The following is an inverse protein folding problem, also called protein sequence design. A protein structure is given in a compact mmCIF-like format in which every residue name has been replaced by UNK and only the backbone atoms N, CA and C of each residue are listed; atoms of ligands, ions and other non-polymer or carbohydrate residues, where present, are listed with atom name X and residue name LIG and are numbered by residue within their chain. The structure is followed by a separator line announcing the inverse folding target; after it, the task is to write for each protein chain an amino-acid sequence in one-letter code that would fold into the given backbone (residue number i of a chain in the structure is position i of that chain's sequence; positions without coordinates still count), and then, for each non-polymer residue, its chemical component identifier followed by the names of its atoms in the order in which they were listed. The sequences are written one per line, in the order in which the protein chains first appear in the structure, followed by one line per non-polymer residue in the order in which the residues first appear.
data_IF_598479927671
#
_entry.id   IF_598479927671
#
_cell.length_a   1.000
_cell.length_b   1.000
_cell.length_c   1.000
_cell.angle_alpha   90.00
_cell.angle_beta   90.00
_cell.angle_gamma   90.00
#
_symmetry.space_group_name_H-M   'P 1'
#
loop_
_entity.id
_entity.type
_entity.pdbx_description
1 polymer ?
#
# COMPACT_ATOMS: atom_id res chain seq x y z
N UNK A 1 -18.58 19.10 9.88
CA UNK A 1 -19.36 18.62 8.93
C UNK A 1 -19.14 19.90 7.40
N UNK A 2 -19.15 18.87 6.34
CA UNK A 2 -18.72 19.91 5.35
C UNK A 2 -19.73 19.47 4.81
N UNK A 3 -20.92 20.88 3.88
CA UNK A 3 -21.68 20.73 3.11
C UNK A 3 -21.45 21.35 1.73
N UNK A 4 -21.94 21.06 0.12
CA UNK A 4 -21.73 21.44 -0.69
C UNK A 4 -22.85 22.61 -0.82
N UNK A 5 -22.60 24.01 -1.49
CA UNK A 5 -23.63 24.89 -1.91
C UNK A 5 -23.51 24.88 -3.72
N UNK A 6 -23.81 25.64 -3.66
CA UNK A 6 -23.98 26.07 -5.21
C UNK A 6 -22.97 27.50 -5.51
N UNK A 7 -22.38 27.37 -6.85
CA UNK A 7 -21.73 28.26 -7.09
C UNK A 7 -22.31 29.74 -7.24
N UNK A 8 -22.14 30.51 -6.49
CA UNK A 8 -23.04 31.95 -6.35
C UNK A 8 -22.36 33.05 -7.90
N UNK A 9 -21.21 32.72 -7.89
CA UNK A 9 -20.79 33.30 -9.30
C UNK A 9 -19.87 32.59 -9.76
N UNK A 10 -19.71 32.82 -11.48
CA UNK A 10 -18.49 32.20 -12.42
C UNK A 10 -18.02 33.49 -12.65
N UNK A 11 -16.25 33.25 -12.66
CA UNK A 11 -15.63 34.43 -13.25
C UNK A 11 -15.45 33.99 -14.85
N UNK A 12 -15.88 34.65 -16.06
CA UNK A 12 -15.92 34.79 -17.19
C UNK A 12 -14.24 34.51 -17.21
N UNK A 13 -13.85 33.53 -18.12
CA UNK A 13 -12.18 33.71 -18.08
C UNK A 13 -12.31 33.29 -19.63
N UNK A 14 -11.29 34.31 -20.25
CA UNK A 14 -10.58 34.49 -21.88
C UNK A 14 -10.20 33.00 -22.63
N UNK A 15 -10.30 31.79 -21.96
CA UNK A 15 -9.62 30.44 -21.88
C UNK A 15 -10.58 29.29 -23.18
N UNK A 16 -10.13 28.73 -23.98
CA UNK A 16 -10.93 28.09 -24.83
C UNK A 16 -11.74 26.71 -24.12
N UNK A 17 -10.65 26.32 -23.13
CA UNK A 17 -11.58 25.21 -21.83
C UNK A 17 -11.60 25.89 -20.42
N UNK A 18 -12.26 26.92 -19.83
CA UNK A 18 -12.12 27.10 -18.68
C UNK A 18 -12.39 25.77 -17.78
N UNK A 19 -11.64 26.37 -16.78
CA UNK A 19 -11.50 25.05 -15.71
C UNK A 19 -12.96 25.66 -14.97
N UNK A 20 -13.70 25.37 -14.57
CA UNK A 20 -14.77 26.33 -14.14
C UNK A 20 -15.06 25.16 -12.94
N UNK A 21 -15.04 25.90 -11.59
CA UNK A 21 -15.68 25.13 -10.75
C UNK A 21 -17.61 24.82 -10.35
N UNK A 22 -17.11 23.39 -9.92
CA UNK A 22 -18.61 23.08 -10.04
C UNK A 22 -19.82 23.40 -8.99
N UNK A 23 -19.00 23.29 -8.04
CA UNK A 23 -19.57 22.96 -6.20
C UNK A 23 -18.88 23.74 -5.43
N UNK A 24 -19.36 24.50 -4.63
CA UNK A 24 -18.61 24.89 -3.65
C UNK A 24 -19.18 24.27 -2.13
N UNK A 25 -18.35 24.89 -1.24
CA UNK A 25 -18.98 23.87 0.41
C UNK A 25 -18.46 25.36 1.93
N UNK A 26 -19.21 24.69 2.09
CA UNK A 26 -19.72 25.29 3.65
C UNK A 26 -18.95 24.45 4.51
N UNK A 27 -18.00 24.50 5.62
CA UNK A 27 -17.24 24.36 6.47
C UNK A 27 -17.95 25.10 8.36
N UNK A 28 -18.16 23.57 8.69
CA UNK A 28 -18.85 23.81 9.83
C UNK A 28 -18.33 23.19 11.09
N UNK A 29 -18.09 23.33 12.61
CA UNK A 29 -17.59 23.04 13.48
C UNK A 29 -19.10 22.22 14.66
N UNK A 30 -19.13 21.76 15.10
CA UNK A 30 -20.39 21.72 16.45
C UNK A 30 -19.40 21.94 17.94
N UNK A 31 -19.53 22.71 18.27
CA UNK A 31 -18.88 23.01 19.64
C UNK A 31 -20.01 23.82 20.71
N UNK A 32 -20.30 22.76 21.75
CA UNK A 32 -21.34 23.03 22.70
C UNK A 32 -23.03 22.70 21.96
N UNK A 33 -23.00 22.04 21.33
CA UNK A 33 -24.04 21.53 20.44
C UNK A 33 -24.49 22.64 19.45
N UNK A 34 -23.82 23.82 19.39
CA UNK A 34 -23.92 24.61 18.28
C UNK A 34 -22.95 24.37 16.65
N UNK A 35 -23.48 24.52 15.64
CA UNK A 35 -22.80 24.73 14.79
C UNK A 35 -22.20 25.88 14.01
N UNK A 36 -20.93 25.92 14.18
CA UNK A 36 -20.43 27.32 13.82
C UNK A 36 -19.78 27.04 12.71
N UNK A 37 -20.13 28.14 11.57
CA UNK A 37 -19.29 28.25 10.30
C UNK A 37 -17.68 28.78 10.39
N UNK A 38 -17.15 27.98 9.72
CA UNK A 38 -15.74 28.12 9.48
C UNK A 38 -14.75 28.79 8.42
N UNK A 39 -13.92 29.04 7.95
CA UNK A 39 -13.48 29.19 6.34
C UNK A 39 -12.15 27.52 7.00
N UNK A 40 -12.14 27.96 5.09
CA UNK A 40 -11.48 26.32 5.09
C UNK A 40 -10.40 25.51 5.71
N UNK A 41 -9.10 26.86 6.09
CA UNK A 41 -7.91 27.08 6.98
C UNK A 41 -8.44 26.77 8.40
N UNK A 42 -9.25 27.31 8.90
CA UNK A 42 -9.33 26.90 9.87
C UNK A 42 -10.33 25.87 10.31
N UNK A 43 -10.91 25.13 9.03
CA UNK A 43 -11.65 23.81 9.59
C UNK A 43 -10.43 22.81 9.16
N UNK A 44 -9.85 22.98 8.57
CA UNK A 44 -8.18 22.01 8.52
C UNK A 44 -7.45 22.07 10.29
N UNK A 45 -7.05 23.23 10.42
CA UNK A 45 -6.62 23.45 11.85
C UNK A 45 -7.04 22.90 12.93
N UNK A 46 -8.50 23.27 13.06
CA UNK A 46 -9.47 22.40 14.07
C UNK A 46 -9.40 20.73 13.74
N UNK A 47 -9.16 20.41 12.75
CA UNK A 47 -9.33 18.75 12.98
C UNK A 47 -8.00 18.09 12.10
N UNK A 48 -7.04 18.37 12.22
CA UNK A 48 -5.31 18.91 11.97
C UNK A 48 -5.19 17.92 10.74
N UNK A 49 -6.40 17.99 9.60
CA UNK A 49 -6.27 17.36 8.29
C UNK A 49 -5.37 18.46 7.66
N UNK A 50 -4.22 17.52 6.59
CA UNK A 50 -4.24 18.08 4.90
C UNK A 50 -5.44 18.40 4.15
N UNK A 51 -5.42 19.55 3.70
CA UNK A 51 -6.19 19.61 2.16
C UNK A 51 -6.94 18.37 1.66
N UNK A 52 -5.66 17.82 1.22
CA UNK A 52 -5.80 17.17 0.03
C UNK A 52 -7.03 15.43 0.91
N UNK A 53 -6.42 15.12 1.84
CA UNK A 53 -7.49 14.26 2.83
C UNK A 53 -8.65 15.08 2.72
N UNK A 54 -9.08 16.20 2.88
CA UNK A 54 -10.84 16.81 3.00
C UNK A 54 -11.25 16.39 1.48
N UNK A 55 -10.01 16.46 0.70
CA UNK A 55 -10.61 16.97 -0.42
C UNK A 55 -11.16 15.38 -1.16
N UNK A 56 -10.30 14.26 -0.52
CA UNK A 56 -10.87 12.73 -0.75
C UNK A 56 -11.96 12.79 -0.11
N UNK A 57 -12.19 13.10 1.41
CA UNK A 57 -13.62 12.58 2.10
C UNK A 57 -14.79 13.27 0.91
N UNK A 58 -14.52 14.53 0.75
CA UNK A 58 -15.63 15.37 -0.43
C UNK A 58 -15.71 14.55 -1.26
N UNK A 59 -15.19 14.48 -2.17
CA UNK A 59 -15.24 13.81 -3.40
C UNK A 59 -15.86 12.03 -3.11
N UNK A 60 -15.64 11.74 -1.93
CA UNK A 60 -16.43 10.01 -1.46
C UNK A 60 -17.67 10.48 -1.16
N UNK A 61 -18.26 11.43 -0.59
CA UNK A 61 -19.09 11.49 0.22
C UNK A 61 -19.10 11.36 1.34
N UNK A 62 -18.19 11.42 2.21
CA UNK A 62 -17.38 11.30 3.29
C UNK A 62 -17.36 9.94 3.83
N UNK A 63 -17.45 9.03 2.72
CA UNK A 63 -17.13 7.30 2.66
C UNK A 63 -15.45 7.30 2.50
N UNK A 64 -15.47 6.96 3.90
CA UNK A 64 -13.57 6.69 3.93
C UNK A 64 -13.28 5.58 2.64
N UNK A 65 -12.04 6.40 2.17
CA UNK A 65 -11.16 5.37 0.91
C UNK A 65 -11.07 4.04 2.14
N UNK A 66 -11.14 3.22 1.76
CA UNK A 66 -10.90 1.63 1.78
C UNK A 66 -9.64 1.40 1.61
N UNK A 67 -8.68 1.66 2.59
CA UNK A 67 -7.19 1.32 3.09
C UNK A 67 -6.89 0.42 1.71
N UNK A 68 -6.48 0.86 0.01
CA UNK A 68 -6.04 0.28 -0.62
C UNK A 68 -4.61 -0.76 -0.46
N UNK A 69 -4.46 -1.29 0.74
CA UNK A 69 -2.95 -1.79 1.59
C UNK A 69 -3.00 -3.23 0.78
N UNK A 70 -3.65 -3.50 -0.35
CA UNK A 70 -3.09 -5.74 -0.77
C UNK A 70 -3.81 -5.86 -1.83
N UNK A 71 -3.14 -4.57 -2.57
CA UNK A 71 -3.15 -4.78 -4.46
C UNK A 71 -1.86 -5.27 -5.12
N UNK A 72 -1.28 -5.77 -4.16
CA UNK A 72 0.25 -6.34 -4.30
C UNK A 72 -0.66 -7.90 -4.95
N UNK A 73 -1.75 -8.87 -4.85
CA UNK A 73 -1.69 -9.61 -5.03
C UNK A 73 -2.06 -9.48 -6.82
N UNK A 74 -2.16 -9.28 -7.25
CA UNK A 74 -1.89 -8.96 -9.53
C UNK A 74 -0.89 -8.24 -10.48
N UNK A 75 0.37 -8.64 -9.45
CA UNK A 75 1.52 -7.91 -9.79
C UNK A 75 2.19 -9.18 -10.92
N UNK A 76 1.73 -8.76 -12.33
CA UNK A 76 2.34 -9.51 -13.79
C UNK A 76 3.67 -10.19 -13.32
N UNK A 77 4.58 -9.61 -12.73
CA UNK A 77 5.72 -10.22 -11.90
C UNK A 77 5.73 -11.29 -10.42
N UNK A 78 4.67 -11.49 -10.04
CA UNK A 78 4.42 -11.94 -8.86
C UNK A 78 4.64 -13.60 -9.06
N UNK A 79 6.01 -14.08 -8.46
CA UNK A 79 5.64 -15.68 -8.77
C UNK A 79 4.50 -16.19 -8.53
N UNK A 80 4.07 -17.58 -8.63
CA UNK A 80 3.20 -18.47 -8.49
C UNK A 80 3.23 -19.26 -7.23
N UNK A 81 2.03 -19.61 -6.62
CA UNK A 81 2.60 -20.21 -5.41
C UNK A 81 2.83 -20.97 -5.69
N UNK A 82 2.71 -22.08 -6.43
CA UNK A 82 2.86 -23.75 -6.62
C UNK A 82 4.56 -23.60 -6.79
N UNK A 83 5.15 -22.84 -8.05
CA UNK A 83 6.48 -22.57 -7.40
C UNK A 83 7.14 -22.32 -6.68
N UNK A 84 6.73 -21.32 -5.71
CA UNK A 84 7.03 -20.69 -4.19
C UNK A 84 6.87 -22.30 -3.40
N UNK A 85 5.86 -23.27 -3.63
CA UNK A 85 5.86 -24.34 -2.57
C UNK A 85 6.90 -25.45 -2.75
N UNK A 86 7.45 -25.04 -4.38
CA UNK A 86 7.78 -26.52 -4.72
C UNK A 86 9.59 -25.83 -4.33
N UNK A 87 10.08 -24.42 -4.61
CA UNK A 87 10.99 -23.52 -3.85
C UNK A 87 11.33 -24.25 -2.32
N UNK A 88 10.40 -23.81 -1.55
CA UNK A 88 10.20 -24.29 -0.47
C UNK A 88 10.41 -25.74 -0.05
N UNK A 89 10.17 -26.63 -0.46
CA UNK A 89 10.54 -27.74 -0.27
C UNK A 89 11.98 -28.20 -0.86
N UNK A 90 12.14 -27.55 -2.03
CA UNK A 90 13.66 -28.12 -2.57
C UNK A 90 14.31 -27.01 -0.82
N UNK A 91 14.54 -26.44 -0.54
CA UNK A 91 15.18 -25.75 0.56
C UNK A 91 15.07 -26.72 1.82
N UNK A 92 13.74 -27.41 2.00
CA UNK A 92 13.91 -27.84 3.13
C UNK A 92 14.76 -29.14 3.23
N UNK A 93 14.56 -30.27 2.03
CA UNK A 93 14.80 -30.98 1.96
C UNK A 93 17.12 -30.95 1.56
N UNK A 94 17.48 -29.51 1.72
CA UNK A 94 18.86 -29.22 1.38
C UNK A 94 19.67 -30.03 2.51
N UNK A 95 20.80 -30.79 2.70
CA UNK A 95 21.42 -31.33 4.07
C UNK A 95 22.52 -30.04 4.03
N UNK A 96 21.41 -29.51 5.41
CA UNK A 96 22.28 -28.34 6.26
C UNK A 96 22.80 -28.79 7.11
N UNK A 97 24.20 -28.71 7.37
CA UNK A 97 24.77 -29.18 8.96
C UNK A 97 25.09 -27.83 9.63
N UNK A 98 25.39 -28.46 10.95
CA UNK A 98 25.47 -27.39 11.79
C UNK A 98 26.63 -26.70 11.95
N UNK A 99 27.41 -25.89 11.85
CA UNK A 99 28.84 -25.36 12.06
C UNK A 99 29.58 -25.92 13.89
N UNK A 100 30.64 -26.52 13.76
CA UNK A 100 31.42 -26.65 14.48
C UNK A 100 31.57 -25.31 15.09
N UNK A 101 31.89 -23.96 15.00
CA UNK A 101 31.82 -22.87 15.26
C UNK A 101 30.50 -22.30 15.89
N UNK A 102 29.66 -23.22 16.03
CA UNK A 102 28.44 -22.06 16.18
C UNK A 102 28.42 -21.43 17.63
N UNK A 103 27.79 -20.60 18.22
CA UNK A 103 27.99 -20.44 19.73
C UNK A 103 26.50 -20.60 20.26
N UNK A 104 27.35 -20.77 22.18
CA UNK A 104 25.82 -21.26 22.63
C UNK A 104 24.43 -20.73 22.45
N UNK A 105 24.61 -19.63 22.11
CA UNK A 105 23.58 -18.71 21.34
C UNK A 105 22.48 -18.61 20.29
N UNK A 106 23.68 -19.39 19.27
CA UNK A 106 23.17 -19.80 17.81
C UNK A 106 22.85 -21.29 17.14
N UNK A 107 22.70 -22.19 18.25
CA UNK A 107 22.59 -23.89 17.60
C UNK A 107 21.48 -24.13 16.68
N UNK A 108 20.61 -23.18 16.40
CA UNK A 108 19.48 -23.43 15.34
C UNK A 108 20.25 -22.88 13.89
N UNK A 109 21.39 -22.19 13.89
CA UNK A 109 21.83 -21.62 12.57
C UNK A 109 22.36 -23.28 12.05
N UNK A 110 21.91 -23.91 10.66
CA UNK A 110 22.34 -24.78 9.89
C UNK A 110 23.10 -24.03 8.73
N UNK A 111 24.11 -24.38 8.11
CA UNK A 111 24.63 -23.89 6.78
C UNK A 111 24.83 -25.24 5.63
N UNK A 112 24.53 -24.47 4.75
CA UNK A 112 24.88 -25.76 3.19
C UNK A 112 26.68 -25.48 3.34
N UNK A 113 26.71 -26.32 2.28
CA UNK A 113 28.08 -26.89 1.61
C UNK A 113 29.03 -25.44 1.13
N UNK A 114 29.99 -25.02 1.78
CA UNK A 114 30.57 -23.90 0.99
C UNK A 114 30.96 -24.10 -0.20
N UNK A 115 30.62 -25.63 -1.21
CA UNK A 115 30.97 -25.41 -2.17
C UNK A 115 29.54 -24.88 -3.01
N UNK A 116 28.33 -24.92 -2.83
CA UNK A 116 27.07 -24.96 -2.73
C UNK A 116 26.81 -23.43 -3.30
N UNK A 117 27.30 -23.11 -4.78
CA UNK A 117 26.28 -21.49 -4.96
C UNK A 117 25.04 -21.67 -5.14
N UNK A 118 24.62 -20.80 -5.09
CA UNK A 118 23.18 -20.21 -5.85
C UNK A 118 22.81 -20.56 -6.86
N UNK A 119 23.84 -20.37 -7.87
CA UNK A 119 23.70 -20.84 -9.71
C UNK A 119 23.79 -22.52 -9.52
N UNK A 120 24.46 -23.30 -8.22
CA UNK A 120 24.66 -24.64 -8.58
C UNK A 120 23.42 -25.17 -7.91
N UNK A 121 22.81 -24.79 -6.61
CA UNK A 121 21.21 -24.72 -6.09
C UNK A 121 19.79 -24.51 -7.11
N UNK A 122 20.31 -23.06 -7.73
CA UNK A 122 19.11 -22.92 -9.05
C UNK A 122 19.26 -24.16 -10.28
N UNK A 123 20.17 -24.81 -10.44
CA UNK A 123 20.77 -25.82 -11.84
C UNK A 123 19.84 -27.22 -11.14
N UNK A 124 20.20 -27.36 -9.65
CA UNK A 124 19.91 -28.81 -9.12
C UNK A 124 18.09 -28.61 -9.11
N UNK A 125 17.83 -27.49 -8.37
CA UNK A 125 16.55 -27.00 -7.82
C UNK A 125 15.45 -27.61 -9.75
N UNK A 126 15.87 -27.19 -10.93
CA UNK A 126 15.48 -27.25 -12.31
C UNK A 126 15.82 -28.72 -12.58
N UNK A 127 16.89 -29.40 -12.05
CA UNK A 127 17.08 -30.76 -12.87
C UNK A 127 15.75 -31.38 -11.93
N UNK A 128 15.74 -31.32 -10.58
CA UNK A 128 14.81 -31.99 -10.22
C UNK A 128 13.22 -31.80 -10.31
N UNK A 129 12.79 -30.50 -10.80
CA UNK A 129 11.67 -30.42 -11.01
C UNK A 129 11.56 -30.02 -12.70
N UNK A 130 12.20 -29.84 -12.92
CA UNK A 130 12.01 -30.15 -15.13
C UNK A 130 11.21 -31.58 -15.56
N UNK A 131 10.49 -32.51 -14.33
CA UNK A 131 9.74 -33.44 -15.27
C UNK A 131 8.41 -32.90 -14.94
N UNK A 132 8.05 -31.79 -14.98
CA UNK A 132 6.50 -31.13 -14.99
C UNK A 132 6.51 -30.17 -15.96
N UNK A 133 6.97 -30.03 -16.64
CA UNK A 133 6.42 -28.49 -17.81
C UNK A 133 6.46 -29.56 -19.18
#
# INVERSE_FOLDING_TARGET
CVRPTDVKRHRLKKSVRPRVRSQSFVYQVKINGKLITLCQSAFLAVHGIKRSKLRRKIKKNNAEPKDSKSLHHTRPTKTKTDTLVSVRRFIEELSARQSHYSRSDNKLRKYLDSHLSVAKLHRHFLQTNQHDT
#
